data_IF_160751138431
#
_entry.id   IF_160751138431
#
_cell.length_a   1.000
_cell.length_b   1.000
_cell.length_c   1.000
_cell.angle_alpha   90.00
_cell.angle_beta   90.00
_cell.angle_gamma   90.00
#
_symmetry.space_group_name_H-M   'P 1'
#
loop_
_entity.id
_entity.type
_entity.pdbx_description
1 polymer ?
#
# COMPACT_ATOMS: atom_id res chain seq x y z
N UNK A 1 22.07 -14.76 -6.21
CA UNK A 1 22.32 -13.77 -5.50
C UNK A 1 21.99 -14.07 -3.72
N UNK A 2 22.62 -14.48 -3.11
CA UNK A 2 22.53 -14.48 -1.60
C UNK A 2 21.26 -12.96 -0.77
N UNK A 3 20.60 -13.48 0.33
CA UNK A 3 19.39 -13.00 0.63
C UNK A 3 20.17 -11.99 1.75
N UNK A 4 19.98 -10.39 2.15
CA UNK A 4 20.94 -9.93 2.57
C UNK A 4 20.44 -10.18 4.04
N UNK A 5 21.16 -10.43 5.25
CA UNK A 5 20.60 -10.68 6.13
C UNK A 5 19.80 -9.48 6.57
N UNK A 6 18.44 -9.16 7.04
CA UNK A 6 18.09 -8.61 7.95
C UNK A 6 18.31 -7.74 8.72
N UNK A 7 18.32 -6.76 9.31
CA UNK A 7 18.51 -6.44 10.46
C UNK A 7 17.37 -6.45 11.13
N UNK A 8 16.30 -6.21 10.78
CA UNK A 8 14.37 -6.49 11.54
C UNK A 8 15.16 -7.61 12.19
N UNK A 9 14.33 -7.73 13.37
CA UNK A 9 14.43 -8.91 14.30
C UNK A 9 12.64 -9.34 13.68
N UNK A 10 12.93 -10.91 13.03
CA UNK A 10 11.55 -11.70 12.81
C UNK A 10 10.20 -11.23 13.39
N UNK A 11 9.79 -10.19 12.57
CA UNK A 11 8.76 -10.09 13.08
C UNK A 11 7.05 -10.36 11.96
N UNK A 12 6.31 -11.01 12.65
CA UNK A 12 4.79 -11.01 11.65
C UNK A 12 4.26 -10.06 11.32
N UNK A 13 4.71 -9.32 11.72
CA UNK A 13 3.94 -7.61 10.82
C UNK A 13 5.09 -7.81 9.71
N UNK A 14 5.91 -8.22 9.00
CA UNK A 14 6.60 -8.24 7.60
C UNK A 14 6.29 -8.66 6.57
N UNK A 15 5.45 -9.53 7.06
CA UNK A 15 4.76 -10.70 6.16
C UNK A 15 2.93 -10.34 5.96
N UNK A 16 2.71 -9.98 4.72
CA UNK A 16 1.17 -9.76 4.24
C UNK A 16 0.51 -11.21 4.98
N UNK A 17 -0.63 -10.55 5.65
CA UNK A 17 -1.53 -11.50 6.21
C UNK A 17 -2.27 -12.22 5.08
N UNK A 18 -2.78 -13.30 4.91
CA UNK A 18 -3.68 -14.11 4.46
C UNK A 18 -5.32 -13.62 4.97
N UNK A 19 -5.55 -13.21 3.60
CA UNK A 19 -7.01 -12.90 3.61
C UNK A 19 -8.18 -13.93 4.33
N UNK A 20 -9.01 -13.60 5.09
CA UNK A 20 -10.30 -14.73 5.96
C UNK A 20 -10.85 -15.46 4.58
N UNK A 21 -11.07 -16.83 5.24
CA UNK A 21 -12.51 -17.19 4.73
C UNK A 21 -13.58 -16.62 4.54
N UNK A 22 -14.37 -17.08 3.65
CA UNK A 22 -16.07 -16.58 3.57
C UNK A 22 -16.55 -17.31 4.80
N UNK A 23 -17.17 -17.06 5.89
CA UNK A 23 -18.62 -16.88 6.53
C UNK A 23 -19.57 -16.65 6.43
N UNK A 24 -20.22 -17.58 6.89
CA UNK A 24 -21.92 -17.50 7.10
C UNK A 24 -22.58 -16.59 7.66
N UNK A 25 -21.60 -15.88 8.89
CA UNK A 25 -21.68 -15.12 9.78
C UNK A 25 -20.56 -14.20 10.50
N UNK A 26 -19.94 -13.19 9.22
CA UNK A 26 -18.95 -12.67 9.18
C UNK A 26 -19.01 -11.77 10.38
N UNK A 27 -17.80 -11.38 10.49
CA UNK A 27 -17.45 -10.66 12.03
C UNK A 27 -16.36 -9.23 11.42
N UNK A 28 -16.48 -7.98 12.26
CA UNK A 28 -16.02 -7.19 12.01
C UNK A 28 -13.99 -7.58 12.20
N UNK A 29 -14.10 -8.08 12.91
CA UNK A 29 -12.50 -8.89 13.22
C UNK A 29 -12.13 -9.42 11.47
N UNK A 30 -13.22 -9.92 10.67
CA UNK A 30 -12.69 -10.19 9.68
C UNK A 30 -12.30 -9.13 8.20
N UNK A 31 -13.62 -8.40 8.99
CA UNK A 31 -13.24 -7.21 7.56
C UNK A 31 -12.26 -6.59 7.73
N UNK A 32 -11.48 -6.37 8.98
CA UNK A 32 -10.50 -5.74 9.65
C UNK A 32 -9.38 -6.70 8.88
N UNK A 33 -9.30 -7.96 8.77
CA UNK A 33 -8.45 -8.71 8.22
C UNK A 33 -8.79 -9.07 6.57
N UNK A 34 -9.20 -8.62 5.89
CA UNK A 34 -9.84 -8.64 4.38
C UNK A 34 -8.93 -6.80 4.07
N UNK A 35 -9.17 -6.05 4.91
CA UNK A 35 -8.63 -4.80 5.02
C UNK A 35 -6.93 -4.73 4.68
N UNK A 36 -6.23 -5.30 6.10
CA UNK A 36 -5.07 -5.57 6.47
C UNK A 36 -4.13 -6.39 5.13
N UNK A 37 -4.91 -7.72 4.68
CA UNK A 37 -4.38 -7.99 3.71
C UNK A 37 -4.29 -7.97 2.55
N UNK A 38 -4.94 -6.32 2.30
CA UNK A 38 -5.15 -5.45 0.91
C UNK A 38 -6.05 -6.33 0.14
N UNK A 39 -7.25 -6.88 0.21
CA UNK A 39 -8.16 -7.53 -0.35
C UNK A 39 -8.91 -6.12 -0.96
N UNK A 40 -9.38 -5.37 0.27
CA UNK A 40 -10.51 -4.27 0.41
C UNK A 40 -9.40 -3.16 -1.04
N UNK A 41 -8.56 -3.09 -1.20
CA UNK A 41 -7.50 -2.04 -2.17
C UNK A 41 -6.99 -0.88 -1.33
N UNK A 42 -7.48 -0.51 -0.46
CA UNK A 42 -7.39 1.12 0.42
C UNK A 42 -5.48 1.10 1.09
N UNK A 43 -5.70 0.06 1.71
CA UNK A 43 -4.64 -0.08 2.52
C UNK A 43 -3.39 -0.52 2.05
N UNK A 44 -2.51 -0.87 2.30
CA UNK A 44 -0.77 -1.90 2.05
C UNK A 44 -1.36 -2.65 2.42
N UNK A 45 -1.01 -3.89 2.06
CA UNK A 45 -1.11 -5.40 2.86
C UNK A 45 0.01 -5.69 4.03
N UNK A 46 -0.09 -4.62 5.27
CA UNK A 46 0.83 -5.14 6.03
C UNK A 46 -0.39 -5.57 7.68
N UNK A 47 0.16 -6.11 8.42
CA UNK A 47 -1.33 -5.87 9.32
C UNK A 47 -0.65 -4.36 10.45
N UNK A 48 -1.29 -4.18 10.83
CA UNK A 48 -1.30 -3.27 11.58
C UNK A 48 -1.95 -3.09 13.03
N UNK A 49 -0.71 -3.09 14.26
CA UNK A 49 -1.36 -2.79 15.44
C UNK A 49 -1.59 -2.19 16.06
N UNK A 50 -1.33 -0.79 15.45
CA UNK A 50 -1.64 0.10 15.72
C UNK A 50 -3.18 0.82 15.42
N UNK A 51 -4.27 0.56 14.74
CA UNK A 51 -5.08 0.16 13.74
C UNK A 51 -6.38 -0.21 15.46
N UNK A 52 -6.95 0.52 15.59
CA UNK A 52 -8.06 -0.12 16.86
C UNK A 52 -9.19 -0.98 15.70
N UNK A 53 -9.57 -1.99 16.99
CA UNK A 53 -10.74 -2.76 16.51
C UNK A 53 -11.67 -2.09 15.55
N UNK A 54 -12.57 -2.41 14.56
CA UNK A 54 -13.29 -2.37 14.12
C UNK A 54 -14.62 -2.46 14.46
N UNK A 55 -15.21 -0.47 14.43
CA UNK A 55 -16.21 -0.83 15.48
C UNK A 55 -16.76 -0.86 17.00
N UNK A 56 -15.32 -0.65 17.34
CA UNK A 56 -15.20 -0.49 18.92
C UNK A 56 -15.39 0.77 19.80
N UNK A 57 -16.10 2.07 18.92
CA UNK A 57 -17.36 2.62 19.29
C UNK A 57 -18.66 2.52 19.33
N UNK A 58 -18.91 1.56 18.33
CA UNK A 58 -20.27 1.11 18.40
C UNK A 58 -20.65 0.02 19.27
N UNK A 59 -19.58 -0.64 19.69
CA UNK A 59 -19.94 -1.76 20.74
C UNK A 59 -19.86 -0.51 21.68
N UNK A 60 -18.98 0.34 21.90
CA UNK A 60 -19.41 0.86 23.37
C UNK A 60 -20.63 1.78 23.77
N UNK A 61 -21.00 2.15 22.51
CA UNK A 61 -22.08 2.59 22.21
C UNK A 61 -23.50 1.51 22.44
N UNK A 62 -23.11 0.43 22.41
CA UNK A 62 -23.80 -0.66 23.00
C UNK A 62 -24.71 -0.99 21.25
N UNK A 63 -24.12 -0.57 20.47
CA UNK A 63 -24.71 -1.12 18.90
C UNK A 63 -23.64 -1.65 17.89
N UNK A 64 -23.40 -2.65 18.71
CA UNK A 64 -22.54 -3.84 17.58
C UNK A 64 -23.44 -4.04 16.35
N UNK A 65 -22.12 -4.31 15.04
CA UNK A 65 -22.71 -4.25 14.03
C UNK A 65 -23.28 -5.93 13.77
N UNK A 66 -24.09 -5.85 12.89
CA UNK A 66 -24.64 -7.49 12.76
C UNK A 66 -24.15 -7.46 11.91
N UNK A 67 -23.93 -9.06 11.70
CA UNK A 67 -23.07 -10.14 10.63
C UNK A 67 -23.28 -9.39 9.37
N UNK A 68 -24.69 -9.52 9.09
CA UNK A 68 -25.34 -8.56 7.45
C UNK A 68 -24.99 -7.44 7.38
N UNK A 69 -25.02 -6.76 8.58
CA UNK A 69 -24.03 -5.33 8.51
C UNK A 69 -22.43 -5.37 7.60
N UNK A 70 -21.98 -6.78 8.67
CA UNK A 70 -20.78 -6.48 7.82
C UNK A 70 -20.59 -7.44 6.75
N UNK A 71 -21.48 -8.17 6.48
CA UNK A 71 -21.39 -8.82 5.39
C UNK A 71 -21.70 -8.16 4.09
N UNK A 72 -22.24 -7.00 3.88
CA UNK A 72 -22.68 -6.19 3.27
C UNK A 72 -21.10 -4.80 2.92
N UNK A 73 -20.61 -4.52 4.03
CA UNK A 73 -19.53 -3.98 4.14
C UNK A 73 -18.32 -4.83 3.69
N UNK A 74 -18.58 -6.29 3.46
CA UNK A 74 -17.30 -7.16 2.99
C UNK A 74 -17.12 -6.93 1.65
N UNK A 75 -18.75 -6.52 0.94
CA UNK A 75 -18.97 -7.06 -0.35
C UNK A 75 -18.78 -5.51 -0.84
N UNK A 76 -19.47 -4.74 -0.71
CA UNK A 76 -19.19 -3.15 -0.62
C UNK A 76 -17.73 -2.55 -1.22
N UNK A 77 -16.70 -2.88 0.27
CA UNK A 77 -15.81 -2.58 0.06
C UNK A 77 -14.32 -2.99 -0.72
N UNK A 78 -14.53 -4.37 -1.18
CA UNK A 78 -13.92 -5.28 -1.73
C UNK A 78 -13.28 -4.78 -2.88
N UNK A 79 -12.18 -5.01 -3.16
CA UNK A 79 -11.53 -4.55 -4.64
C UNK A 79 -11.82 -3.98 -5.61
N UNK A 80 -13.15 -4.70 -6.06
CA UNK A 80 -13.99 -4.35 -6.84
C UNK A 80 -14.61 -2.38 -6.96
N UNK A 81 -14.71 -2.44 -5.78
CA UNK A 81 -15.24 -0.44 -5.74
C UNK A 81 -14.05 0.18 -6.47
N UNK A 82 -12.13 -0.52 -6.39
CA UNK A 82 -11.35 0.70 -6.85
C UNK A 82 -10.83 0.09 -8.34
N UNK A 83 -11.28 -1.06 -8.66
CA UNK A 83 -10.99 -1.57 -9.86
C UNK A 83 -11.60 -0.54 -11.28
N UNK A 84 -12.98 -0.25 -10.98
CA UNK A 84 -13.18 0.76 -11.88
C UNK A 84 -13.00 2.67 -11.91
N UNK A 85 -11.89 2.75 -10.56
CA UNK A 85 -12.24 3.73 -10.56
C UNK A 85 -10.39 4.01 -10.14
N UNK A 86 -9.41 3.77 -10.80
CA UNK A 86 -8.03 4.75 -11.09
C UNK A 86 -7.23 4.72 -9.45
N UNK A 87 -7.13 3.69 -9.75
CA UNK A 87 -5.14 3.03 -9.51
C UNK A 87 -4.39 4.05 -10.00
N UNK A 88 -4.55 5.54 -9.39
CA UNK A 88 -3.23 5.98 -9.48
C UNK A 88 -1.88 5.34 -9.32
N UNK A 89 -1.52 4.39 -9.91
CA UNK A 89 -0.26 4.06 -9.39
C UNK A 89 1.01 4.66 -9.13
N UNK A 90 1.15 4.16 -7.65
CA UNK A 90 1.34 5.47 -6.57
C UNK A 90 2.84 6.16 -6.98
N UNK A 91 3.31 7.10 -6.80
CA UNK A 91 4.71 7.82 -7.55
C UNK A 91 5.94 7.56 -6.96
N UNK A 92 5.31 6.61 -5.59
CA UNK A 92 6.52 6.19 -5.09
C UNK A 92 7.00 4.96 -6.16
N UNK A 93 6.96 3.65 -6.90
CA UNK A 93 7.38 2.99 -7.24
C UNK A 93 7.06 2.62 -8.89
N UNK A 94 8.54 2.58 -9.86
CA UNK A 94 8.13 2.24 -10.98
C UNK A 94 7.96 2.93 -12.37
N UNK A 95 8.92 4.28 -12.30
CA UNK A 95 8.56 5.00 -13.35
C UNK A 95 10.02 5.26 -13.83
N UNK A 96 10.98 3.92 -14.20
CA UNK A 96 11.78 4.13 -15.41
C UNK A 96 12.81 5.43 -15.32
N UNK A 97 13.68 5.30 -14.89
CA UNK A 97 15.20 5.83 -14.92
C UNK A 97 15.47 6.98 -15.73
N UNK A 98 14.76 7.14 -17.19
CA UNK A 98 15.31 8.17 -18.04
C UNK A 98 14.95 9.74 -17.72
N UNK A 99 14.51 9.64 -16.71
CA UNK A 99 14.43 11.52 -16.09
C UNK A 99 16.12 11.50 -15.29
N UNK A 100 17.33 10.20 -14.65
CA UNK A 100 17.71 10.46 -14.05
C UNK A 100 18.90 10.21 -15.63
N UNK A 101 18.71 9.66 -16.68
CA UNK A 101 19.41 10.00 -17.80
C UNK A 101 19.49 11.12 -18.77
N UNK A 102 18.28 11.86 -18.48
CA UNK A 102 18.29 13.00 -19.22
C UNK A 102 18.90 14.71 -18.24
N UNK A 103 18.86 14.09 -16.87
CA UNK A 103 19.47 14.91 -15.67
C UNK A 103 20.91 14.74 -15.94
N UNK A 104 21.80 13.48 -16.49
CA UNK A 104 23.39 13.28 -16.37
C UNK A 104 23.56 14.04 -17.74
N UNK A 105 22.63 13.45 -18.88
CA UNK A 105 23.15 14.48 -20.55
C UNK A 105 23.37 16.01 -20.39
N UNK A 106 22.27 16.05 -19.51
CA UNK A 106 22.20 17.62 -19.33
C UNK A 106 23.39 18.05 -18.51
N UNK A 107 23.80 17.68 -17.62
CA UNK A 107 25.05 18.20 -16.93
C UNK A 107 26.35 17.45 -17.71
N UNK A 108 26.28 16.57 -18.70
CA UNK A 108 27.44 16.66 -19.48
C UNK A 108 27.54 17.56 -20.88
N UNK A 109 26.67 18.11 -21.25
CA UNK A 109 26.28 18.84 -21.83
C UNK A 109 26.49 20.41 -21.82
N UNK A 110 26.13 20.99 -20.13
CA UNK A 110 26.57 22.16 -19.37
C UNK A 110 28.50 22.15 -19.70
N UNK A 111 28.49 21.17 -18.93
CA UNK A 111 30.27 20.82 -19.04
C UNK A 111 30.78 20.92 -20.26
N UNK A 112 30.55 20.78 -21.09
CA UNK A 112 31.07 20.54 -22.43
C UNK A 112 31.30 22.42 -23.05
N UNK A 113 29.46 22.81 -22.95
CA UNK A 113 29.42 24.57 -23.23
C UNK A 113 30.57 25.18 -22.61
N UNK A 114 30.53 24.48 -21.21
CA UNK A 114 31.84 25.45 -20.17
C UNK A 114 32.45 25.73 -20.89
N UNK A 115 33.76 24.10 -21.07
CA UNK A 115 34.96 23.85 -21.08
C UNK A 115 34.82 24.51 -22.62
N UNK A 116 34.07 24.70 -23.64
CA UNK A 116 34.44 25.37 -25.10
C UNK A 116 34.48 26.47 -25.01
N UNK A 117 33.72 27.15 -24.13
CA UNK A 117 33.80 28.92 -23.32
C UNK A 117 35.00 29.28 -22.96
N UNK A 118 35.37 28.46 -22.22
CA UNK A 118 36.77 28.57 -21.33
C UNK A 118 37.62 28.55 -22.21
N UNK A 119 37.70 27.54 -23.39
CA UNK A 119 38.72 27.32 -24.48
C UNK A 119 38.71 28.67 -25.65
N UNK A 120 37.70 28.55 -26.11
CA UNK A 120 37.39 30.57 -26.82
C UNK A 120 37.61 31.59 -25.91
N UNK A 121 38.13 31.59 -24.72
CA UNK A 121 38.21 33.44 -24.66
C UNK A 121 39.82 33.16 -24.24
#
# INVERSE_FOLDING_TARGET
>A
MAKTPSDLPPTRTIEPIAAPPESRAPTSAQLKADIDSGRTGDKTEVFDPGLSPLGTDDEAAGNTPSPERVALARKTEGAGRWSGGGEKKSYAHHRQNKALWFFLAFIVLAAIVFASVAWLR
#
